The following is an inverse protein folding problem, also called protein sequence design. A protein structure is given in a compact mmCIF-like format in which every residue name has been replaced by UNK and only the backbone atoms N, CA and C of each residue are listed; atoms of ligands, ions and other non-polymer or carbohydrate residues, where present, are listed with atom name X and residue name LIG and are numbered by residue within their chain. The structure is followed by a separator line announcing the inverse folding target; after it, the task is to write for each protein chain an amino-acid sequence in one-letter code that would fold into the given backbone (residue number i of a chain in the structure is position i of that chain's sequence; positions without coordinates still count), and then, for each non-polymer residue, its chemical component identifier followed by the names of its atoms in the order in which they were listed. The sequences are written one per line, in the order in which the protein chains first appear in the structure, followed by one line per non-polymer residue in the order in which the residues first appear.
data_IF_898670797197
#
_entry.id   IF_898670797197
#
_cell.length_a   1.000
_cell.length_b   1.000
_cell.length_c   1.000
_cell.angle_alpha   90.00
_cell.angle_beta   90.00
_cell.angle_gamma   90.00
#
_symmetry.space_group_name_H-M   'P 1'
#
loop_
_entity.id
_entity.type
_entity.pdbx_description
1 polymer ?
#
# COMPACT_ATOMS: atom_id res chain seq x y z
N UNK A 1 -22.29 -6.60 3.83
CA UNK A 1 -21.67 -5.26 4.63
C UNK A 1 -21.02 -5.05 3.45
N UNK A 2 -20.16 -3.68 4.02
CA UNK A 2 -19.17 -3.21 2.87
C UNK A 2 -17.99 -4.28 2.91
N UNK A 3 -18.03 -4.96 1.51
CA UNK A 3 -16.41 -6.02 1.37
C UNK A 3 -15.20 -4.99 1.56
N UNK A 4 -15.23 -4.11 0.56
CA UNK A 4 -14.06 -3.28 0.24
C UNK A 4 -13.70 -2.68 1.82
N UNK A 5 -14.53 -1.95 2.28
CA UNK A 5 -14.03 -1.47 4.23
C UNK A 5 -13.17 -2.41 4.48
N UNK A 6 -14.03 -4.03 4.64
CA UNK A 6 -13.08 -5.09 5.69
C UNK A 6 -11.88 -5.32 4.83
N UNK A 7 -11.79 -5.61 3.57
CA UNK A 7 -10.61 -5.44 2.80
C UNK A 7 -9.42 -4.75 3.66
N UNK A 8 -9.80 -3.17 3.32
CA UNK A 8 -8.80 -2.50 3.66
C UNK A 8 -8.76 -2.68 4.84
N UNK A 9 -9.32 -3.14 6.01
CA UNK A 9 -8.90 -3.12 7.37
C UNK A 9 -8.21 -4.20 7.42
N UNK A 10 -8.31 -5.15 7.29
CA UNK A 10 -7.27 -6.03 7.26
C UNK A 10 -5.92 -6.08 6.39
N UNK A 11 -6.05 -5.49 5.28
CA UNK A 11 -5.00 -5.28 4.18
C UNK A 11 -3.94 -4.32 5.27
N UNK A 12 -4.13 -3.44 6.45
CA UNK A 12 -3.64 -2.09 6.61
C UNK A 12 -2.90 -3.52 7.97
N UNK A 13 -3.27 -4.43 8.73
CA UNK A 13 -2.93 -5.33 9.54
C UNK A 13 -2.41 -6.26 9.53
N UNK A 14 -2.61 -6.84 8.17
CA UNK A 14 -1.85 -8.39 7.69
C UNK A 14 -0.78 -8.32 7.44
N UNK A 15 0.23 -9.57 7.62
CA UNK A 15 1.69 -9.14 7.16
C UNK A 15 1.83 -9.83 5.81
N UNK A 16 0.34 -10.29 4.94
CA UNK A 16 0.87 -10.77 4.31
C UNK A 16 -0.85 -11.36 3.69
N UNK A 17 -0.86 -11.07 1.97
CA UNK A 17 -1.90 -11.14 1.62
C UNK A 17 -2.33 -11.93 0.61
N UNK A 18 -2.75 -13.49 0.51
CA UNK A 18 -2.89 -14.32 -0.63
C UNK A 18 -3.68 -14.45 -1.57
N UNK A 19 -3.52 -13.87 -2.90
CA UNK A 19 -4.80 -13.80 -3.58
C UNK A 19 -4.58 -15.41 -4.44
N UNK A 20 -6.03 -16.40 -4.64
CA UNK A 20 -5.63 -17.44 -4.96
C UNK A 20 -6.38 -17.48 -6.10
N UNK A 21 -5.97 -17.98 -7.57
CA UNK A 21 -6.59 -18.40 -8.55
C UNK A 21 -6.67 -19.60 -8.70
N UNK A 22 -7.88 -20.09 -9.93
CA UNK A 22 -7.68 -21.48 -10.56
C UNK A 22 -7.02 -21.56 -11.75
N UNK A 23 -6.08 -22.15 -12.23
CA UNK A 23 -5.88 -22.56 -13.22
C UNK A 23 -6.49 -23.16 -14.16
N UNK A 24 -7.19 -23.87 -13.68
CA UNK A 24 -8.47 -24.46 -14.72
C UNK A 24 -9.43 -23.46 -14.97
N UNK A 25 -10.14 -22.41 -14.31
CA UNK A 25 -11.27 -21.17 -14.56
C UNK A 25 -10.64 -20.05 -13.93
N UNK A 26 -9.66 -19.57 -14.97
CA UNK A 26 -9.34 -17.88 -14.63
C UNK A 26 -10.45 -17.63 -15.05
N UNK A 27 -11.22 -16.62 -13.92
CA UNK A 27 -11.63 -15.69 -14.12
C UNK A 27 -11.70 -14.69 -13.10
N UNK A 28 -11.60 -13.16 -13.65
CA UNK A 28 -11.26 -11.97 -12.79
C UNK A 28 -12.37 -11.13 -12.76
N UNK A 29 -13.27 -11.27 -11.87
CA UNK A 29 -14.66 -10.39 -11.79
C UNK A 29 -14.72 -9.48 -11.48
N UNK A 30 -15.45 -8.00 -12.07
CA UNK A 30 -15.22 -6.72 -11.30
C UNK A 30 -15.61 -6.68 -10.09
N UNK A 31 -15.97 -7.71 -9.25
CA UNK A 31 -15.34 -7.67 -7.77
C UNK A 31 -13.76 -7.87 -7.49
N UNK A 32 -13.41 -8.77 -7.87
CA UNK A 32 -12.22 -9.25 -7.58
C UNK A 32 -11.23 -8.06 -7.76
N UNK A 33 -11.66 -7.48 -9.05
CA UNK A 33 -10.91 -6.25 -9.37
C UNK A 33 -10.85 -5.13 -8.50
N UNK A 34 -12.37 -4.92 -7.63
CA UNK A 34 -12.22 -3.95 -6.82
C UNK A 34 -11.83 -4.39 -5.04
N UNK A 35 -11.75 -5.49 -5.12
CA UNK A 35 -11.09 -6.58 -3.62
C UNK A 35 -9.65 -5.99 -3.62
N UNK A 36 -9.18 -6.61 -5.11
CA UNK A 36 -7.24 -5.76 -4.81
C UNK A 36 -7.20 -3.97 -5.37
N UNK A 37 -8.35 -3.60 -5.83
CA UNK A 37 -8.21 -2.21 -5.67
C UNK A 37 -8.26 -1.74 -4.21
N UNK A 38 -9.21 -2.33 -3.17
CA UNK A 38 -9.26 -2.11 -1.77
C UNK A 38 -7.69 -2.08 -0.98
N UNK A 39 -6.75 -2.64 -1.68
CA UNK A 39 -5.20 -2.96 -0.99
C UNK A 39 -4.44 -1.96 -1.63
N UNK A 40 -5.00 -1.26 -2.47
CA UNK A 40 -3.92 0.07 -2.50
C UNK A 40 -3.02 0.50 -1.89
N UNK A 41 -1.75 0.76 -1.75
CA UNK A 41 -1.15 1.08 -0.99
C UNK A 41 -0.06 -0.15 0.17
N UNK A 42 -0.64 -1.41 -0.23
CA UNK A 42 -0.41 -2.53 0.48
C UNK A 42 0.36 -3.64 -0.38
N UNK A 43 0.64 -2.94 -1.68
CA UNK A 43 0.70 -4.15 -2.88
C UNK A 43 1.89 -4.41 -2.36
N UNK A 44 3.14 -4.78 -1.76
CA UNK A 44 4.05 -5.06 -1.32
C UNK A 44 3.90 -7.13 -0.55
N UNK A 45 2.69 -6.64 0.11
CA UNK A 45 1.90 -7.90 0.63
C UNK A 45 1.55 -8.52 -0.28
N UNK A 46 1.45 -8.21 -1.18
CA UNK A 46 0.48 -9.45 -2.13
C UNK A 46 1.26 -10.73 -2.92
N UNK A 47 0.58 -11.11 -2.39
CA UNK A 47 1.35 -13.13 -3.44
C UNK A 47 0.19 -13.76 -4.06
N UNK A 48 0.65 -13.74 -5.06
CA UNK A 48 -0.14 -14.46 -6.28
C UNK A 48 -0.69 -15.90 -6.20
N UNK A 49 -1.13 -16.83 -6.04
CA UNK A 49 -1.37 -17.93 -6.03
C UNK A 49 -2.13 -18.94 -7.26
N UNK A 50 -1.63 -19.00 -8.27
CA UNK A 50 -2.39 -20.04 -9.46
C UNK A 50 -2.34 -21.08 -9.21
N UNK A 51 -3.35 -21.59 -8.45
CA UNK A 51 -3.59 -23.17 -7.81
C UNK A 51 -4.37 -24.33 -8.96
N UNK A 52 -4.27 -25.56 -8.33
CA UNK A 52 -4.33 -26.30 -9.50
C UNK A 52 -3.87 -26.28 -11.10
N UNK A 53 -2.93 -26.04 -10.88
CA UNK A 53 -1.94 -26.01 -11.89
C UNK A 53 -1.67 -27.62 -12.59
N UNK A 54 -1.87 -28.09 -11.98
CA UNK A 54 -1.89 -29.93 -12.61
C UNK A 54 -2.86 -30.44 -13.01
N UNK A 55 -3.98 -29.62 -13.42
CA UNK A 55 -4.74 -29.81 -13.74
C UNK A 55 -5.06 -29.20 -15.80
N UNK A 56 -3.83 -28.65 -16.01
CA UNK A 56 -4.01 -28.17 -17.23
C UNK A 56 -2.29 -28.68 -17.72
N UNK A 57 -2.28 -28.63 -19.27
CA UNK A 57 -1.20 -28.77 -19.62
C UNK A 57 0.15 -27.42 -19.42
N UNK A 58 1.09 -27.89 -19.95
CA UNK A 58 2.17 -26.98 -19.75
C UNK A 58 2.10 -25.89 -21.04
N UNK A 59 1.33 -25.91 -22.07
CA UNK A 59 0.84 -24.96 -23.15
C UNK A 59 -0.33 -24.06 -22.18
N UNK A 60 -1.43 -25.05 -21.89
CA UNK A 60 -2.27 -24.02 -21.18
C UNK A 60 -2.06 -23.20 -20.55
N UNK A 61 -1.07 -23.94 -19.20
CA UNK A 61 -0.90 -23.40 -18.03
C UNK A 61 -0.07 -21.88 -18.93
N UNK A 62 0.95 -21.66 -19.74
CA UNK A 62 1.56 -20.59 -19.84
C UNK A 62 0.59 -19.54 -20.40
N UNK A 63 -0.82 -20.14 -21.16
CA UNK A 63 -1.72 -19.01 -21.40
C UNK A 63 -2.12 -18.17 -20.46
N UNK A 64 -2.79 -19.08 -19.49
CA UNK A 64 -3.31 -18.77 -18.41
C UNK A 64 -2.47 -17.90 -17.38
N UNK A 65 -1.15 -18.56 -17.07
CA UNK A 65 -0.14 -17.39 -16.43
C UNK A 65 -0.43 -15.92 -16.80
N UNK A 66 -0.04 -15.90 -18.43
CA UNK A 66 0.31 -14.91 -19.15
C UNK A 66 -1.44 -13.60 -19.07
N UNK A 67 -2.24 -14.49 -19.31
CA UNK A 67 -3.98 -13.73 -18.58
C UNK A 67 -3.96 -13.48 -17.71
N UNK A 68 -3.08 -13.94 -16.56
CA UNK A 68 -3.72 -13.77 -15.14
C UNK A 68 -2.32 -12.13 -14.92
N UNK A 69 -1.00 -12.63 -15.68
CA UNK A 69 -0.51 -11.38 -15.04
C UNK A 69 -0.98 -10.13 -16.11
N UNK A 70 -1.50 -10.05 -17.46
CA UNK A 70 -2.09 -9.13 -17.76
C UNK A 70 -3.48 -8.57 -17.11
N UNK A 71 -3.94 -9.08 -16.61
CA UNK A 71 -4.85 -8.76 -16.09
C UNK A 71 -5.10 -8.06 -14.77
N UNK A 72 -3.65 -8.45 -13.80
CA UNK A 72 -3.00 -7.54 -12.63
C UNK A 72 -2.67 -6.66 -13.10
N UNK A 73 -1.93 -6.78 -13.98
CA UNK A 73 -0.78 -5.54 -14.43
C UNK A 73 -1.81 -4.25 -14.93
N UNK A 74 -3.43 -4.56 -15.11
CA UNK A 74 -3.98 -3.47 -15.40
C UNK A 74 -5.16 -3.17 -14.11
N UNK A 75 -5.06 -3.73 -12.54
CA UNK A 75 -5.67 -3.54 -11.73
C UNK A 75 -4.82 -3.02 -10.89
N UNK A 76 -3.65 -3.19 -10.22
CA UNK A 76 -2.48 -3.67 -9.42
C UNK A 76 -1.73 -2.07 -10.14
N UNK A 77 -1.91 -0.87 -9.49
CA UNK A 77 -0.79 0.03 -10.34
C UNK A 77 0.16 0.23 -9.71
N UNK A 78 1.43 -0.30 -9.99
CA UNK A 78 2.55 -0.12 -9.91
C UNK A 78 3.34 -1.09 -10.75
N UNK A 79 4.91 -0.07 -10.50
CA UNK A 79 6.05 -0.95 -11.88
C UNK A 79 6.34 -2.54 -11.69
N UNK A 80 6.03 -2.64 -10.16
CA UNK A 80 6.51 -4.10 -9.50
C UNK A 80 5.71 -5.11 -9.93
N UNK A 81 6.60 -5.89 -10.76
CA UNK A 81 5.56 -7.20 -10.89
C UNK A 81 5.54 -8.59 -9.54
N UNK A 82 4.21 -8.16 -9.40
CA UNK A 82 3.69 -9.53 -8.59
C UNK A 82 4.52 -10.88 -8.57
N UNK A 83 4.50 -11.62 -7.80
CA UNK A 83 5.48 -12.73 -7.44
C UNK A 83 4.26 -13.30 -7.39
N UNK A 84 3.80 -14.62 -8.51
CA UNK A 84 3.34 -15.51 -8.72
C UNK A 84 3.17 -16.94 -8.25
N UNK A 85 3.33 -17.96 -7.54
CA UNK A 85 2.99 -19.30 -7.38
C UNK A 85 2.42 -20.19 -8.19
N UNK A 86 2.86 -20.88 -8.83
CA UNK A 86 2.70 -22.01 -9.37
C UNK A 86 2.40 -22.77 -9.23
N UNK A 87 1.38 -23.82 -8.80
CA UNK A 87 1.11 -25.20 -8.21
C UNK A 87 -0.32 -25.82 -7.87
N UNK A 88 -0.39 -26.96 -7.16
CA UNK A 88 -1.62 -27.41 -6.54
C UNK A 88 -1.13 -27.87 -5.37
N UNK A 89 -1.79 -26.70 -4.56
CA UNK A 89 -1.86 -26.52 -2.83
C UNK A 89 -2.71 -27.51 -2.16
N UNK A 90 -2.74 -28.76 -2.19
CA UNK A 90 -3.15 -30.05 -1.32
C UNK A 90 -2.24 -31.19 -1.36
N UNK A 91 -3.14 -32.24 -0.41
CA UNK A 91 -2.32 -33.16 -0.39
C UNK A 91 -2.56 -34.58 -0.82
N UNK A 92 -3.37 -34.00 -2.14
CA UNK A 92 -3.61 -35.42 -3.50
C UNK A 92 -2.43 -35.29 -4.40
N UNK A 93 -2.11 -36.58 -4.74
CA UNK A 93 -1.75 -36.39 -6.03
C UNK A 93 -1.70 -36.24 -6.74
N UNK A 94 -0.57 -35.37 -8.04
CA UNK A 94 -0.42 -34.51 -9.54
C UNK A 94 -1.45 -35.33 -10.51
N UNK A 95 -2.28 -34.47 -11.14
CA UNK A 95 -2.60 -34.63 -11.91
C UNK A 95 -2.09 -34.94 -13.55
N UNK A 96 -1.34 -33.77 -13.35
CA UNK A 96 -0.35 -33.70 -14.31
C UNK A 96 1.41 -33.24 -14.55
N UNK A 97 2.47 -34.11 -14.17
CA UNK A 97 3.13 -34.56 -13.22
C UNK A 97 4.14 -33.79 -14.26
N UNK A 98 4.17 -33.44 -15.25
CA UNK A 98 5.38 -33.25 -16.22
C UNK A 98 5.67 -31.43 -15.53
N UNK A 99 4.91 -30.65 -14.87
CA UNK A 99 5.70 -29.92 -14.07
C UNK A 99 5.66 -29.29 -12.75
N UNK A 100 6.23 -30.93 -12.19
CA UNK A 100 6.24 -31.44 -10.86
C UNK A 100 7.06 -30.75 -9.84
N UNK A 101 8.69 -30.54 -11.21
CA UNK A 101 9.95 -29.89 -10.64
C UNK A 101 9.60 -28.22 -9.90
N UNK A 102 8.74 -27.89 -11.04
CA UNK A 102 8.26 -26.52 -10.71
C UNK A 102 7.54 -26.15 -9.78
N UNK A 103 6.21 -26.92 -9.76
CA UNK A 103 4.89 -26.71 -8.43
C UNK A 103 6.01 -27.00 -7.20
N UNK A 104 7.16 -28.16 -7.19
CA UNK A 104 7.72 -28.64 -5.94
C UNK A 104 8.33 -26.86 -5.32
N UNK A 105 9.33 -26.33 -6.02
CA UNK A 105 10.22 -25.39 -6.57
C UNK A 105 8.94 -24.34 -5.84
N UNK A 106 8.32 -23.82 -6.36
CA UNK A 106 7.35 -23.01 -6.14
C UNK A 106 6.39 -22.94 -4.98
N UNK A 107 6.20 -24.31 -4.28
CA UNK A 107 5.64 -24.60 -3.22
C UNK A 107 6.42 -24.13 -1.85
N UNK A 108 8.32 -24.77 -2.23
CA UNK A 108 9.00 -24.17 -1.71
C UNK A 108 9.05 -23.25 -1.38
N UNK A 109 9.27 -22.30 -2.17
CA UNK A 109 9.28 -20.88 -1.87
C UNK A 109 7.82 -20.06 -1.32
N UNK A 110 7.04 -20.34 -1.69
CA UNK A 110 5.73 -19.98 -0.92
C UNK A 110 6.15 -20.39 0.65
N UNK A 111 6.39 -21.56 1.15
CA UNK A 111 6.61 -22.12 2.08
C UNK A 111 7.57 -21.15 3.12
N UNK A 112 8.71 -20.97 2.00
CA UNK A 112 9.84 -19.82 2.91
C UNK A 112 9.70 -18.18 2.94
N UNK A 113 8.56 -18.12 2.00
CA UNK A 113 8.02 -16.46 1.94
C UNK A 113 6.90 -16.62 3.40
N UNK A 114 6.12 -17.39 3.48
CA UNK A 114 5.37 -17.61 4.81
C UNK A 114 6.21 -17.72 6.19
N UNK A 115 7.13 -18.73 6.08
CA UNK A 115 7.94 -19.10 7.61
C UNK A 115 8.82 -17.56 7.59
N UNK A 116 9.00 -16.69 6.89
CA UNK A 116 9.88 -15.59 6.71
C UNK A 116 8.57 -14.51 7.23
N UNK A 117 8.19 -14.59 7.95
CA UNK A 117 6.63 -13.48 8.25
C UNK A 117 6.97 -13.19 8.89
N UNK A 118 7.55 -13.92 10.52
CA UNK A 118 7.46 -13.77 12.01
C UNK A 118 9.08 -13.07 12.38
N UNK A 119 9.83 -13.21 11.47
CA UNK A 119 11.13 -12.68 11.17
C UNK A 119 11.13 -11.14 10.47
N UNK A 120 10.40 -11.21 9.19
CA UNK A 120 10.12 -9.68 9.00
C UNK A 120 9.14 -8.83 9.31
N UNK A 121 8.02 -9.27 10.13
CA UNK A 121 7.35 -8.91 11.08
C UNK A 121 7.50 -7.20 11.78
N UNK A 122 8.78 -7.20 12.54
CA UNK A 122 9.61 -6.81 13.22
C UNK A 122 10.11 -5.52 12.31
N UNK A 123 10.45 -5.57 11.47
CA UNK A 123 11.57 -5.09 9.96
C UNK A 123 9.92 -4.10 9.71
N UNK A 124 8.79 -4.94 9.31
CA UNK A 124 8.04 -4.61 8.51
C UNK A 124 7.14 -3.00 9.47
N UNK A 125 6.65 -3.54 10.71
CA UNK A 125 6.33 -2.61 11.82
C UNK A 125 7.10 -1.40 12.01
N UNK A 126 8.50 -1.72 11.59
CA UNK A 126 9.71 -0.77 11.88
C UNK A 126 9.35 0.07 10.92
N UNK A 127 9.57 -0.46 9.48
CA UNK A 127 9.58 0.26 8.22
C UNK A 127 7.43 1.19 8.66
N UNK A 128 6.30 0.82 8.78
CA UNK A 128 4.93 1.12 9.07
C UNK A 128 4.81 2.10 9.96
N UNK A 129 5.71 2.25 11.04
CA UNK A 129 6.53 3.23 11.93
C UNK A 129 6.85 4.48 11.64
N UNK A 130 8.10 4.00 10.87
CA UNK A 130 8.45 4.84 9.99
C UNK A 130 8.14 5.79 8.95
N UNK A 131 7.45 5.11 8.24
CA UNK A 131 6.21 5.76 6.97
C UNK A 131 5.29 6.96 7.73
N UNK A 132 4.22 6.38 8.56
CA UNK A 132 3.68 6.98 9.76
C UNK A 132 4.31 7.97 10.86
N UNK A 133 5.76 7.91 10.88
CA UNK A 133 6.55 9.20 11.64
C UNK A 133 6.72 10.23 10.58
N UNK A 134 6.84 9.95 9.26
CA UNK A 134 7.40 10.76 8.20
C UNK A 134 6.03 11.60 7.92
N UNK A 135 4.47 11.08 8.06
CA UNK A 135 3.24 11.73 7.85
C UNK A 135 3.22 12.29 8.81
N UNK A 136 3.37 12.27 9.60
CA UNK A 136 3.09 12.80 11.01
C UNK A 136 3.98 14.35 11.07
N UNK A 137 5.08 14.33 10.91
CA UNK A 137 5.94 15.33 10.56
C UNK A 137 5.42 16.41 9.23
N UNK A 138 5.12 15.65 7.87
CA UNK A 138 4.33 16.75 7.34
C UNK A 138 3.03 17.63 7.61
N UNK A 139 2.17 16.57 8.34
CA UNK A 139 1.18 16.99 8.78
C UNK A 139 1.31 18.47 9.58
N UNK A 140 2.87 18.18 10.57
CA UNK A 140 2.95 19.45 11.70
C UNK A 140 3.58 20.44 11.13
N UNK A 141 4.39 20.10 9.89
CA UNK A 141 4.88 21.18 9.00
C UNK A 141 3.43 21.74 8.40
N UNK A 142 2.25 21.39 7.23
CA UNK A 142 1.25 22.08 6.73
C UNK A 142 0.48 23.07 7.88
N UNK A 143 0.22 22.34 9.29
CA UNK A 143 -0.92 23.13 10.11
C UNK A 143 -0.13 24.34 10.94
N UNK A 144 1.70 23.89 10.64
CA UNK A 144 2.43 25.37 11.65
C UNK A 144 2.18 26.53 10.05
N UNK A 145 2.73 25.97 9.29
CA UNK A 145 2.27 26.45 7.79
C UNK A 145 1.62 27.82 7.86
N UNK A 146 0.11 27.42 7.89
CA UNK A 146 -0.89 27.89 8.01
C UNK A 146 -1.58 28.62 9.28
N UNK A 147 -0.41 28.05 10.40
CA UNK A 147 -0.90 28.78 11.63
C UNK A 147 0.33 30.18 11.58
N UNK A 148 1.34 30.09 11.12
CA UNK A 148 1.91 31.22 10.59
C UNK A 148 1.38 32.21 10.10
N UNK A 149 0.37 31.77 8.61
CA UNK A 149 0.02 32.74 7.87
C UNK A 149 -1.30 33.67 8.26
N UNK A 150 -1.84 32.99 8.98
CA UNK A 150 -3.00 33.24 9.80
C UNK A 150 -2.83 34.58 10.65
N UNK A 151 -4.16 35.92 9.91
CA UNK A 151 -3.53 36.52 11.05
C UNK A 151 -4.25 36.91 12.34
N UNK A 152 -3.62 38.01 13.32
CA UNK A 152 -3.76 37.97 14.48
C UNK A 152 -5.70 38.55 14.60
N UNK A 153 -5.94 39.56 13.99
CA UNK A 153 -7.14 40.05 14.67
C UNK A 153 -8.24 40.13 13.61
N UNK A 154 -8.13 40.48 11.86
CA UNK A 154 -8.85 40.36 11.72
C UNK A 154 -9.23 39.88 10.12
N UNK A 155 -9.82 39.67 9.17
CA UNK A 155 -9.22 38.73 8.51
C UNK A 155 -9.11 37.47 7.85
N UNK A 156 -9.83 36.98 9.37
CA UNK A 156 -8.97 35.18 9.26
C UNK A 156 -9.90 34.48 8.20
N UNK A 157 -10.93 34.37 8.08
CA UNK A 157 -11.79 33.40 6.94
C UNK A 157 -11.33 34.21 5.47
N UNK A 158 -11.49 35.14 5.35
CA UNK A 158 -10.86 35.45 3.43
C UNK A 158 -9.44 34.59 3.79
N UNK A 159 -8.58 34.56 4.82
CA UNK A 159 -7.45 34.54 4.41
C UNK A 159 -7.16 32.55 4.72
N UNK A 160 -8.05 32.49 5.34
CA UNK A 160 -7.86 30.61 5.46
C UNK A 160 -8.62 30.28 4.13
N UNK A 161 -9.84 30.97 3.54
CA UNK A 161 -9.86 30.60 2.05
C UNK A 161 -9.25 30.97 0.73
N UNK A 162 -8.17 31.82 0.86
CA UNK A 162 -7.05 31.65 0.23
C UNK A 162 -5.87 31.06 0.47
N UNK A 163 -5.55 30.80 1.70
CA UNK A 163 -4.62 29.27 2.02
C UNK A 163 -5.21 27.93 1.94
N UNK A 164 -6.10 27.82 1.60
CA UNK A 164 -6.93 26.31 1.47
C UNK A 164 -6.60 26.25 -0.41
N UNK A 165 -6.97 27.22 -1.37
CA UNK A 165 -7.05 27.59 -2.47
C UNK A 165 -5.70 27.45 -2.58
N UNK A 166 -4.97 27.92 -2.08
CA UNK A 166 -3.64 27.88 -2.27
C UNK A 166 -2.58 26.78 -1.81
N UNK A 167 -3.14 25.96 -1.29
CA UNK A 167 -2.58 24.37 -1.06
C UNK A 167 -1.76 24.00 -1.65
N UNK A 168 -2.05 23.59 -2.69
CA UNK A 168 -0.79 23.18 -3.70
C UNK A 168 0.53 23.68 -3.86
N UNK A 169 0.15 25.23 -3.84
CA UNK A 169 1.39 25.88 -3.87
C UNK A 169 2.17 25.59 -2.20
N UNK A 170 1.59 25.70 -1.76
CA UNK A 170 1.93 25.56 0.19
C UNK A 170 2.80 24.02 -0.28
N UNK A 171 2.19 23.19 -0.55
CA UNK A 171 2.74 22.14 -0.80
C UNK A 171 4.50 21.85 -1.42
N UNK A 172 4.45 22.45 -2.47
CA UNK A 172 5.71 23.21 -3.33
C UNK A 172 6.61 23.38 -2.68
N UNK A 173 5.96 24.71 -1.89
CA UNK A 173 7.14 25.29 -1.02
C UNK A 173 7.68 24.41 -0.01
N UNK A 174 6.63 23.85 0.93
CA UNK A 174 7.39 22.75 2.04
C UNK A 174 8.11 21.81 1.25
N UNK A 175 7.78 21.19 0.44
CA UNK A 175 8.84 20.26 -0.37
C UNK A 175 10.07 20.57 -0.63
N UNK A 176 10.35 21.86 -0.99
CA UNK A 176 11.83 22.59 -1.03
C UNK A 176 12.27 22.70 0.55
N UNK A 177 11.65 23.67 1.34
CA UNK A 177 12.18 23.85 2.21
C UNK A 177 12.46 22.84 2.74
N UNK A 178 11.94 21.33 3.04
CA UNK A 178 11.87 20.46 3.74
C UNK A 178 12.56 19.01 3.83
N UNK A 179 12.97 19.61 1.89
CA UNK A 179 13.39 18.26 1.40
C UNK A 179 12.57 16.95 1.55
N UNK A 180 10.77 17.09 0.98
CA UNK A 180 9.85 16.35 1.60
C UNK A 180 9.50 15.89 0.12
N UNK A 181 9.36 14.20 0.46
CA UNK A 181 8.87 13.62 -1.27
C UNK A 181 7.33 14.33 -1.60
N UNK A 182 6.89 14.18 -2.47
CA UNK A 182 5.80 14.87 -2.90
C UNK A 182 4.75 13.50 -2.69
N UNK A 183 5.07 12.45 -2.49
CA UNK A 183 3.97 11.40 -2.28
C UNK A 183 3.48 11.08 -1.12
N UNK A 184 4.27 11.52 0.00
CA UNK A 184 3.92 12.30 1.44
C UNK A 184 3.05 13.09 1.98
N UNK A 185 2.81 13.71 0.93
CA UNK A 185 1.54 15.33 0.96
C UNK A 185 0.17 14.54 1.37
N UNK A 186 -0.64 14.35 2.71
CA UNK A 186 -1.67 14.01 2.21
C UNK A 186 -3.58 14.81 0.74
N UNK A 187 -3.95 14.33 1.31
CA UNK A 187 -5.30 15.14 0.80
C UNK A 187 -6.53 15.30 1.68
N UNK A 188 -6.49 16.58 2.29
CA UNK A 188 -7.02 16.91 3.55
C UNK A 188 -8.02 17.84 3.21
N UNK A 189 -9.24 17.26 4.31
CA UNK A 189 -10.29 18.15 4.22
C UNK A 189 -10.04 19.47 5.42
N UNK A 190 -9.58 20.38 5.23
CA UNK A 190 -9.46 21.49 6.35
C UNK A 190 -10.41 22.63 6.59
N UNK A 191 -11.48 22.59 5.39
CA UNK A 191 -12.81 23.44 5.65
C UNK A 191 -13.24 23.57 6.68
N UNK A 192 -13.06 22.48 7.56
CA UNK A 192 -14.06 22.60 8.88
C UNK A 192 -13.24 23.00 9.77
N UNK A 193 -11.92 23.42 10.00
CA UNK A 193 -11.22 23.23 11.19
C UNK A 193 -10.94 25.17 11.01
N UNK A 194 -10.94 25.56 12.21
CA UNK A 194 -10.05 26.76 12.80
C UNK A 194 -8.61 27.38 12.71
N UNK A 195 -8.14 27.47 11.50
CA UNK A 195 -6.61 27.57 11.46
C UNK A 195 -6.29 28.53 12.72
N UNK A 196 -6.62 29.46 13.15
CA UNK A 196 -6.15 30.56 13.93
C UNK A 196 -6.03 29.73 15.59
N UNK A 197 -6.84 28.39 15.92
CA UNK A 197 -6.46 27.44 16.86
C UNK A 197 -5.35 26.49 16.91
N UNK A 198 -4.65 26.36 15.77
CA UNK A 198 -3.73 25.52 15.22
C UNK A 198 -2.54 25.96 15.95
N UNK A 199 -1.66 24.92 16.87
CA UNK A 199 -0.46 24.81 17.16
C UNK A 199 0.82 25.95 16.44
N UNK A 200 1.32 26.22 16.93
CA UNK A 200 2.77 26.64 16.15
C UNK A 200 3.97 25.48 16.21
N UNK A 201 4.83 25.47 15.44
CA UNK A 201 5.86 24.09 14.85
C UNK A 201 6.64 24.13 16.51
N UNK A 202 6.75 22.66 17.13
CA UNK A 202 7.43 22.61 18.13
C UNK A 202 8.46 21.92 17.46
N UNK A 203 9.69 22.68 17.40
CA UNK A 203 11.21 21.86 17.04
C UNK A 203 11.76 20.79 17.72
N UNK A 204 11.29 21.11 18.78
CA UNK A 204 11.80 19.33 19.72
C UNK A 204 11.23 18.17 19.50
N UNK A 205 9.69 18.00 19.12
CA UNK A 205 8.82 17.29 19.02
C UNK A 205 9.32 16.37 17.04
N UNK A 206 9.39 17.51 16.22
CA UNK A 206 10.10 17.50 14.95
C UNK A 206 11.67 16.33 15.11
N UNK A 207 12.69 17.01 15.87
CA UNK A 207 13.69 16.67 16.17
C UNK A 207 13.62 14.96 16.94
N UNK A 208 12.62 15.21 17.60
CA UNK A 208 12.43 13.53 18.56
C UNK A 208 11.86 12.66 17.48
N UNK A 209 10.93 12.80 16.00
CA UNK A 209 10.85 12.09 15.17
C UNK A 209 12.21 11.93 14.40
N UNK A 210 12.70 13.11 13.87
CA UNK A 210 14.00 12.83 13.12
C UNK A 210 15.09 11.83 13.69
N UNK A 211 15.05 11.74 15.08
CA UNK A 211 15.83 10.62 15.55
C UNK A 211 15.35 9.38 15.19
N UNK A 212 13.96 8.86 15.26
CA UNK A 212 13.57 7.55 15.23
C UNK A 212 13.23 7.17 13.28
N UNK A 213 13.39 8.24 12.69
CA UNK A 213 14.13 8.00 11.15
C UNK A 213 15.55 7.66 10.93
N UNK A 214 16.68 7.72 11.49
CA UNK A 214 17.68 7.68 11.72
C UNK A 214 18.04 6.63 12.00
N UNK A 215 17.68 6.17 12.64
CA UNK A 215 17.75 4.14 13.59
C UNK A 215 17.41 3.20 12.57
#
# INVERSE_FOLDING_TARGET
YDFSEVLRWFGERVDRIILLFDAHKLDISDEFSEAIKAFRGQDDKIRVVLNKADQVDSQQLMRVYGALMWSLGKVINTPEVVRVYLGSFWAKPLQNTENRRLFEAETKDLFKDIQGLPRNAALRKLNDLIKRARLAKVHAYIISYLKKEMPSLFGKEKKKEELIMRLPEIYTILQREHHISAGDFPNEQLQHYDFSKFPSLKMKLIESVDKISLA
#
